data_IF_017096872770
#
_entry.id   IF_017096872770
#
_cell.length_a   1.000
_cell.length_b   1.000
_cell.length_c   1.000
_cell.angle_alpha   90.00
_cell.angle_beta   90.00
_cell.angle_gamma   90.00
#
_symmetry.space_group_name_H-M   'P 1'
#
loop_
_entity.id
_entity.type
_entity.pdbx_description
1 polymer ?
#
# COMPACT_ATOMS: atom_id res chain seq x y z
N UNK A 1 0.42 -24.07 -7.98
CA UNK A 1 0.20 -22.89 -7.31
C UNK A 1 0.46 -23.21 -5.86
N UNK A 2 1.38 -22.80 -4.64
CA UNK A 2 1.65 -22.56 -3.59
C UNK A 2 0.52 -21.82 -2.61
N UNK A 3 -0.03 -22.33 -1.65
CA UNK A 3 -0.90 -21.20 -0.97
C UNK A 3 -0.23 -19.72 -0.30
N UNK A 4 1.31 -19.80 -0.62
CA UNK A 4 2.07 -18.80 -0.29
C UNK A 4 2.47 -17.95 -1.27
N UNK A 5 2.10 -18.46 -2.88
CA UNK A 5 1.79 -17.61 -4.02
C UNK A 5 1.11 -16.92 -4.62
N UNK A 6 -0.27 -17.67 -4.17
CA UNK A 6 -1.60 -17.01 -4.14
C UNK A 6 -1.80 -15.92 -2.93
N UNK A 7 -1.15 -15.58 -2.04
CA UNK A 7 -0.87 -14.53 -0.96
C UNK A 7 0.08 -13.52 -1.54
N UNK A 8 1.08 -13.88 -2.05
CA UNK A 8 1.64 -13.08 -3.12
C UNK A 8 1.08 -12.21 -4.12
N UNK A 9 -0.06 -13.15 -4.91
CA UNK A 9 -0.96 -12.52 -5.84
C UNK A 9 -1.55 -10.92 -4.95
N UNK A 10 -1.82 -11.80 -4.01
CA UNK A 10 -2.91 -10.36 -3.22
C UNK A 10 -2.10 -9.47 -2.80
N UNK A 11 -1.09 -9.27 -2.36
CA UNK A 11 -0.06 -8.38 -2.20
C UNK A 11 0.33 -7.93 -3.87
N UNK A 12 0.63 -8.06 -4.49
CA UNK A 12 0.90 -7.85 -5.89
C UNK A 12 -0.19 -6.99 -6.25
N UNK A 13 -1.51 -7.76 -5.75
CA UNK A 13 -3.07 -6.52 -6.17
C UNK A 13 -3.14 -5.10 -5.62
N UNK A 14 -2.55 -5.16 -4.10
CA UNK A 14 -2.28 -4.29 -3.34
C UNK A 14 -1.45 -3.23 -3.38
N UNK A 15 -0.54 -3.76 -4.09
CA UNK A 15 0.54 -2.49 -5.14
C UNK A 15 0.04 -1.96 -5.92
N UNK A 16 -1.27 -2.08 -6.66
CA UNK A 16 -2.21 -1.09 -6.83
C UNK A 16 -1.99 -1.03 -8.75
N UNK A 17 -1.27 -2.41 -8.98
CA UNK A 17 -0.97 -2.71 -10.57
C UNK A 17 -1.75 -4.26 -11.06
N UNK A 18 -2.81 -3.90 -11.67
CA UNK A 18 -3.36 -5.14 -12.24
C UNK A 18 -2.38 -6.45 -12.97
N UNK A 19 -1.37 -5.49 -13.89
CA UNK A 19 -0.24 -6.16 -14.25
C UNK A 19 0.50 -6.50 -13.58
N UNK A 20 0.79 -6.21 -12.08
CA UNK A 20 1.52 -7.25 -10.87
C UNK A 20 1.35 -8.42 -10.99
N UNK A 21 -0.08 -8.99 -10.72
CA UNK A 21 -0.53 -9.89 -10.33
C UNK A 21 -0.83 -11.04 -11.81
N UNK A 22 -0.84 -10.45 -12.79
CA UNK A 22 0.05 -11.26 -14.23
C UNK A 22 1.19 -11.79 -13.92
N UNK A 23 2.11 -11.12 -13.94
CA UNK A 23 3.56 -11.18 -13.64
C UNK A 23 3.58 -12.22 -12.20
N UNK A 24 3.48 -11.65 -11.29
CA UNK A 24 3.63 -12.58 -10.32
C UNK A 24 3.26 -14.06 -10.30
N UNK A 25 2.08 -14.39 -10.77
CA UNK A 25 2.06 -15.81 -11.63
C UNK A 25 2.29 -16.66 -12.82
N UNK A 26 2.85 -15.70 -13.39
CA UNK A 26 3.79 -15.94 -14.46
C UNK A 26 4.87 -16.06 -13.76
N UNK A 27 5.70 -15.40 -13.07
CA UNK A 27 6.72 -15.80 -12.38
C UNK A 27 6.53 -16.83 -11.28
N UNK A 28 5.65 -17.36 -10.51
CA UNK A 28 5.02 -18.18 -9.68
C UNK A 28 5.38 -19.85 -10.23
N UNK A 29 4.90 -19.81 -12.06
CA UNK A 29 4.55 -20.58 -12.91
C UNK A 29 5.82 -21.30 -13.27
N UNK A 30 6.92 -20.48 -13.28
CA UNK A 30 8.00 -20.46 -14.13
C UNK A 30 9.22 -21.13 -12.87
N UNK A 31 8.93 -20.92 -11.72
CA UNK A 31 10.07 -20.27 -10.75
C UNK A 31 10.56 -19.09 -10.52
N UNK A 32 11.79 -19.13 -11.57
CA UNK A 32 12.84 -18.77 -12.21
C UNK A 32 12.55 -18.52 -13.83
N UNK A 33 12.59 -17.25 -13.90
CA UNK A 33 12.77 -16.24 -15.38
C UNK A 33 13.44 -15.73 -15.21
N UNK A 34 13.86 -14.67 -17.18
CA UNK A 34 13.53 -14.12 -17.08
C UNK A 34 12.76 -12.89 -17.61
N UNK A 35 12.85 -11.58 -17.34
CA UNK A 35 12.18 -10.30 -17.99
C UNK A 35 11.72 -10.48 -19.32
N UNK A 36 12.41 -11.20 -19.98
CA UNK A 36 11.56 -11.58 -21.67
C UNK A 36 10.72 -12.52 -21.59
N UNK A 37 11.19 -13.63 -20.78
CA UNK A 37 10.34 -14.95 -20.58
C UNK A 37 8.78 -14.65 -20.21
N UNK A 38 8.79 -13.79 -18.84
CA UNK A 38 7.69 -13.37 -18.29
C UNK A 38 6.66 -12.47 -18.71
N UNK A 39 7.21 -11.51 -19.32
CA UNK A 39 7.09 -10.12 -20.75
C UNK A 39 6.32 -11.42 -22.07
N UNK A 40 6.58 -12.57 -22.13
CA UNK A 40 5.87 -13.62 -23.03
C UNK A 40 4.83 -14.15 -22.57
N UNK A 41 5.19 -14.97 -21.51
CA UNK A 41 3.93 -15.96 -21.03
C UNK A 41 2.65 -14.68 -20.38
N UNK A 42 3.53 -13.60 -19.98
CA UNK A 42 1.87 -12.74 -19.15
C UNK A 42 1.75 -12.07 -20.03
N UNK A 43 2.47 -11.42 -21.51
CA UNK A 43 1.35 -10.78 -22.66
C UNK A 43 1.67 -9.19 -22.36
N UNK A 44 2.51 -9.20 -20.60
CA UNK A 44 2.60 -8.04 -20.68
C UNK A 44 4.41 -6.75 -21.22
N UNK A 45 3.96 -5.88 -21.78
CA UNK A 45 4.97 -5.14 -22.44
C UNK A 45 6.27 -5.26 -21.59
N UNK A 46 7.32 -5.64 -21.95
CA UNK A 46 8.56 -6.13 -21.30
C UNK A 46 8.85 -4.29 -20.37
N UNK A 47 8.82 -3.59 -21.03
CA UNK A 47 9.19 -2.27 -19.67
C UNK A 47 8.39 -2.18 -19.05
N UNK A 48 6.68 -2.64 -18.91
CA UNK A 48 5.87 -2.59 -17.50
C UNK A 48 6.24 -3.78 -16.75
N UNK A 49 6.72 -5.39 -17.41
CA UNK A 49 7.28 -6.38 -16.19
C UNK A 49 8.14 -5.72 -15.44
N UNK A 50 9.56 -5.46 -16.39
CA UNK A 50 10.76 -4.79 -15.49
C UNK A 50 10.18 -3.79 -14.31
N UNK A 51 9.52 -2.35 -15.06
CA UNK A 51 9.14 -1.58 -13.90
C UNK A 51 8.26 -2.52 -12.69
N UNK A 52 7.71 -3.54 -12.72
CA UNK A 52 6.93 -4.18 -11.78
C UNK A 52 7.96 -4.79 -10.87
N UNK A 53 8.88 -5.70 -11.94
CA UNK A 53 9.61 -6.46 -11.20
C UNK A 53 10.54 -5.93 -9.69
N UNK A 54 11.07 -4.56 -10.61
CA UNK A 54 11.95 -3.52 -9.84
C UNK A 54 10.95 -3.01 -8.42
N UNK A 55 9.92 -2.71 -8.65
CA UNK A 55 8.68 -2.37 -7.22
C UNK A 55 9.12 -3.89 -6.33
N UNK A 56 8.49 -5.28 -6.84
CA UNK A 56 9.01 -6.33 -6.16
C UNK A 56 10.13 -6.38 -5.59
N UNK A 57 11.15 -5.90 -6.24
CA UNK A 57 12.58 -6.50 -5.39
C UNK A 57 12.91 -5.36 -4.67
N UNK A 58 12.54 -4.12 -4.68
CA UNK A 58 12.18 -3.04 -3.82
C UNK A 58 11.77 -3.56 -2.50
N UNK A 59 10.88 -3.87 -2.50
CA UNK A 59 10.75 -4.88 -0.95
C UNK A 59 10.50 -6.12 -0.63
N UNK A 60 11.63 -6.88 -1.52
CA UNK A 60 12.37 -8.04 -0.96
C UNK A 60 11.08 -9.22 -1.61
N UNK A 61 9.93 -8.73 -1.99
CA UNK A 61 9.00 -9.59 -2.37
C UNK A 61 9.66 -10.43 -3.68
N UNK A 62 11.32 -10.20 -4.72
CA UNK A 62 11.58 -11.29 -5.19
C UNK A 62 13.17 -10.64 -5.30
N UNK A 63 13.71 -11.83 -5.79
CA UNK A 63 15.01 -12.12 -5.78
C UNK A 63 15.84 -11.81 -7.64
N UNK A 64 17.24 -11.17 -7.54
CA UNK A 64 17.12 -10.89 -9.55
C UNK A 64 19.01 -11.19 -9.00
N UNK A 65 19.08 -12.65 -9.77
CA UNK A 65 20.56 -12.89 -9.94
C UNK A 65 21.03 -12.74 -11.73
N UNK A 66 22.09 -12.50 -11.26
CA UNK A 66 22.49 -11.42 -12.99
C UNK A 66 23.23 -12.43 -13.44
N UNK A 67 23.65 -13.12 -14.21
CA UNK A 67 24.50 -13.84 -15.46
C UNK A 67 24.93 -13.81 -16.50
N UNK A 68 26.04 -13.40 -16.59
CA UNK A 68 26.79 -12.86 -17.78
C UNK A 68 27.08 -14.14 -19.13
N UNK A 69 26.40 -13.51 -20.09
CA UNK A 69 25.83 -14.85 -21.27
C UNK A 69 27.43 -14.64 -22.18
N UNK A 70 27.96 -15.96 -21.95
CA UNK A 70 29.23 -16.22 -22.49
C UNK A 70 29.40 -15.84 -24.12
N UNK A 71 28.71 -15.87 -25.22
CA UNK A 71 27.98 -15.86 -26.75
C UNK A 71 28.57 -14.09 -26.28
N UNK A 72 27.00 -13.49 -25.88
CA UNK A 72 27.20 -11.96 -26.38
C UNK A 72 27.81 -11.00 -25.44
N UNK A 73 28.40 -11.37 -24.27
CA UNK A 73 29.06 -10.90 -23.03
C UNK A 73 28.08 -9.84 -21.95
N UNK A 74 26.51 -9.75 -22.53
CA UNK A 74 25.47 -9.51 -21.93
C UNK A 74 25.08 -9.88 -20.54
N UNK A 75 24.61 -8.97 -19.82
CA UNK A 75 23.96 -9.35 -18.40
C UNK A 75 22.71 -9.75 -18.41
N UNK A 76 22.46 -11.18 -18.17
CA UNK A 76 21.23 -12.00 -18.18
C UNK A 76 20.50 -11.29 -16.74
N UNK A 77 19.35 -11.07 -16.61
CA UNK A 77 18.34 -10.90 -15.06
C UNK A 77 17.77 -11.73 -15.49
N UNK A 78 17.56 -12.63 -14.28
CA UNK A 78 16.96 -13.72 -13.91
C UNK A 78 16.34 -13.42 -12.20
N UNK A 79 14.99 -13.80 -12.34
CA UNK A 79 13.89 -13.21 -11.34
C UNK A 79 13.52 -14.55 -10.79
N UNK A 80 13.23 -14.25 -9.50
CA UNK A 80 12.65 -15.75 -8.26
C UNK A 80 12.07 -14.77 -7.43
N UNK A 81 10.49 -15.57 -7.02
CA UNK A 81 9.62 -15.18 -5.88
C UNK A 81 10.41 -15.59 -4.87
N UNK A 82 10.38 -14.57 -3.41
CA UNK A 82 10.93 -14.65 -2.36
C UNK A 82 9.34 -14.51 -1.59
N UNK A 83 8.77 -15.97 -1.42
CA UNK A 83 7.78 -16.44 -0.77
C UNK A 83 7.74 -16.20 1.09
N UNK A 84 8.97 -17.13 1.04
CA UNK A 84 9.57 -16.04 2.45
C UNK A 84 9.84 -15.19 3.47
N UNK A 85 9.56 -13.99 2.75
CA UNK A 85 10.13 -12.59 3.14
C UNK A 85 8.00 -12.10 3.38
N UNK A 86 6.95 -12.28 2.50
CA UNK A 86 6.38 -11.88 2.78
C UNK A 86 5.29 -12.05 3.91
N UNK A 87 5.86 -12.86 5.29
CA UNK A 87 5.16 -12.27 5.95
C UNK A 87 6.05 -11.33 7.13
N UNK A 88 7.49 -11.02 6.66
CA UNK A 88 7.81 -9.93 7.15
C UNK A 88 7.70 -8.56 6.22
N UNK A 89 6.91 -8.72 5.22
CA UNK A 89 6.57 -7.66 4.67
C UNK A 89 5.23 -7.36 5.00
N UNK A 90 4.41 -8.13 5.24
CA UNK A 90 3.03 -7.92 5.85
C UNK A 90 2.84 -7.46 7.30
N UNK A 91 3.53 -7.43 7.82
CA UNK A 91 4.04 -7.46 9.25
C UNK A 91 4.67 -6.25 9.57
N UNK A 92 5.44 -5.39 8.50
CA UNK A 92 5.74 -4.65 8.57
C UNK A 92 5.21 -3.30 7.68
N UNK A 93 4.49 -3.37 7.36
CA UNK A 93 3.09 -2.74 6.65
C UNK A 93 1.92 -2.72 8.06
N UNK A 94 1.39 -3.89 8.35
CA UNK A 94 0.66 -3.70 9.60
C UNK A 94 0.71 -2.55 10.43
N UNK A 95 2.35 -3.06 10.82
CA UNK A 95 3.23 -1.89 11.98
C UNK A 95 2.98 -0.47 11.72
N UNK A 96 3.61 -0.02 10.28
CA UNK A 96 3.45 0.82 9.97
C UNK A 96 1.98 1.71 9.56
N UNK A 97 0.98 0.62 9.68
CA UNK A 97 -0.55 1.37 9.19
C UNK A 97 -1.14 1.66 10.85
N UNK A 98 -0.57 0.97 11.78
CA UNK A 98 -0.70 0.74 13.02
C UNK A 98 -0.45 2.20 13.55
N UNK A 99 1.06 2.61 13.38
CA UNK A 99 1.19 4.02 13.58
C UNK A 99 0.66 5.23 13.45
N UNK A 100 -0.02 5.35 12.05
CA UNK A 100 -0.45 5.82 11.35
C UNK A 100 -2.30 6.03 12.46
N UNK A 101 -2.50 4.76 12.06
CA UNK A 101 -3.74 4.57 12.78
C UNK A 101 -4.04 5.73 14.13
N UNK A 102 -2.71 5.03 15.12
CA UNK A 102 -2.33 6.13 16.50
C UNK A 102 -2.27 7.43 16.50
N UNK A 103 -1.47 7.93 15.67
CA UNK A 103 -0.87 9.42 15.08
C UNK A 103 -2.26 10.30 14.86
N UNK A 104 -3.58 9.46 13.87
CA UNK A 104 -4.74 9.72 13.78
C UNK A 104 -5.61 9.90 14.91
N UNK A 105 -5.62 8.73 15.54
CA UNK A 105 -6.58 8.91 16.94
C UNK A 105 -5.55 9.85 18.12
N UNK A 106 -4.70 9.88 18.31
CA UNK A 106 -4.36 11.02 18.88
C UNK A 106 -5.23 12.29 18.76
N UNK A 107 -4.36 12.94 17.48
CA UNK A 107 -5.29 13.76 16.46
C UNK A 107 -6.61 14.49 16.72
N UNK A 108 -8.04 13.08 16.51
CA UNK A 108 -9.14 13.27 16.66
C UNK A 108 -9.25 13.73 18.26
N UNK A 109 -8.30 13.16 19.00
CA UNK A 109 -8.69 13.32 20.50
C UNK A 109 -8.32 14.68 20.79
N UNK A 110 -7.43 15.21 20.09
CA UNK A 110 -6.79 16.82 21.00
C UNK A 110 -7.37 17.73 20.58
N UNK A 111 -7.80 17.33 18.94
CA UNK A 111 -8.36 18.50 18.58
C UNK A 111 -10.03 18.62 18.82
N UNK A 112 -10.80 19.69 18.64
CA UNK A 112 -12.14 19.80 18.58
C UNK A 112 -12.49 20.48 16.67
N UNK A 113 -13.34 19.69 16.03
CA UNK A 113 -13.27 19.53 14.59
C UNK A 113 -14.81 20.76 14.68
N UNK A 114 -14.91 21.36 13.10
CA UNK A 114 -15.67 21.69 12.56
C UNK A 114 -15.89 21.78 11.03
N UNK A 115 -17.22 21.20 10.93
CA UNK A 115 -17.78 21.41 9.61
C UNK A 115 -18.48 22.69 8.74
N UNK A 116 -18.53 22.69 7.52
CA UNK A 116 -19.07 23.20 7.50
C UNK A 116 -20.75 23.04 6.59
N UNK A 117 -21.48 23.67 7.24
CA UNK A 117 -23.36 23.36 7.66
C UNK A 117 -23.55 23.00 6.29
N UNK A 118 -23.02 23.88 5.21
CA UNK A 118 -23.72 24.21 3.98
C UNK A 118 -23.69 22.97 2.96
N UNK A 119 -22.07 23.04 2.74
CA UNK A 119 -21.54 21.89 1.54
C UNK A 119 -20.62 20.70 2.38
N UNK A 120 -20.79 20.65 3.82
CA UNK A 120 -20.17 19.60 4.65
C UNK A 120 -19.36 18.62 4.18
N UNK A 121 -18.48 19.46 2.94
CA UNK A 121 -17.37 18.57 2.37
C UNK A 121 -15.84 19.27 3.08
N UNK A 122 -16.12 20.25 3.88
CA UNK A 122 -14.63 20.43 4.28
C UNK A 122 -14.69 20.56 6.22
N UNK A 123 -13.76 19.76 6.52
CA UNK A 123 -14.02 19.72 8.26
C UNK A 123 -12.82 20.24 8.41
N UNK A 124 -12.46 20.92 9.51
CA UNK A 124 -11.00 21.42 9.82
C UNK A 124 -11.38 21.55 11.71
N UNK A 125 -9.83 21.47 12.17
CA UNK A 125 -9.67 21.56 13.67
C UNK A 125 -9.93 23.17 13.64
N UNK A 126 -10.39 23.52 15.18
CA UNK A 126 -10.49 24.88 15.34
C UNK A 126 -9.65 25.97 15.30
N UNK A 127 -8.49 25.91 15.31
CA UNK A 127 -7.43 26.50 14.74
C UNK A 127 -6.95 26.87 13.23
N UNK A 128 -7.32 25.89 12.24
CA UNK A 128 -7.55 26.90 11.21
C UNK A 128 -9.52 27.23 11.12
N UNK A 129 -10.62 26.86 11.99
CA UNK A 129 -11.75 27.38 11.61
C UNK A 129 -11.83 29.06 12.05
N UNK A 130 -10.88 29.12 12.98
CA UNK A 130 -10.48 30.27 13.19
C UNK A 130 -10.04 31.12 12.19
N UNK A 131 -9.17 30.63 11.84
CA UNK A 131 -8.34 31.90 10.61
C UNK A 131 -9.13 31.91 9.75
N UNK A 132 -10.09 30.94 9.38
CA UNK A 132 -10.95 31.58 8.34
C UNK A 132 -12.28 32.45 9.10
N UNK A 133 -12.08 32.56 9.84
CA UNK A 133 -13.31 33.71 10.56
C UNK A 133 -15.18 32.38 10.53
N UNK A 134 -14.73 31.37 10.84
CA UNK A 134 -15.58 30.30 10.72
C UNK A 134 -16.62 30.33 9.23
N UNK A 135 -15.58 30.79 8.43
CA UNK A 135 -16.19 30.66 6.98
C UNK A 135 -15.89 29.39 6.15
N UNK A 136 -16.59 28.44 5.59
CA UNK A 136 -16.08 28.15 4.23
C UNK A 136 -15.52 28.41 3.01
N UNK A 137 -14.28 28.59 2.99
CA UNK A 137 -13.44 28.60 1.71
C UNK A 137 -14.09 28.70 0.28
N UNK A 138 -14.91 27.62 0.27
CA UNK A 138 -15.49 26.92 -0.67
C UNK A 138 -16.91 27.29 -1.40
N UNK A 139 -17.82 27.66 -0.07
CA UNK A 139 -18.99 27.88 -0.43
C UNK A 139 -19.21 29.03 0.68
N UNK A 140 -18.41 30.23 1.14
CA UNK A 140 -19.13 30.74 2.34
C UNK A 140 -20.10 30.28 3.30
N UNK A 141 -20.37 28.92 3.31
CA UNK A 141 -21.29 28.65 4.35
C UNK A 141 -19.86 28.75 5.90
N UNK A 142 -21.29 28.75 6.98
CA UNK A 142 -20.49 28.58 8.17
C UNK A 142 -20.30 27.46 8.70
N UNK A 143 -18.95 27.48 9.60
CA UNK A 143 -18.40 26.60 10.50
C UNK A 143 -18.81 26.22 11.56
N UNK A 144 -20.03 24.85 11.98
CA UNK A 144 -20.42 24.44 13.11
C UNK A 144 -19.70 23.04 13.39
N UNK A 145 -20.22 23.16 14.86
CA UNK A 145 -18.99 22.15 15.54
C UNK A 145 -19.26 20.35 14.89
N UNK A 146 -18.69 19.88 15.10
CA UNK A 146 -18.66 18.55 14.62
C UNK A 146 -17.80 17.33 15.53
N UNK A 147 -19.48 16.49 16.14
CA UNK A 147 -18.57 15.74 16.84
C UNK A 147 -17.76 14.61 16.46
N UNK A 148 -16.59 14.06 17.09
CA UNK A 148 -15.85 13.08 16.40
C UNK A 148 -16.05 11.59 17.33
N UNK A 149 -16.92 11.69 18.19
CA UNK A 149 -17.04 10.26 19.19
C UNK A 149 -16.84 9.00 18.49
N UNK A 150 -17.72 9.03 17.21
CA UNK A 150 -18.05 7.54 16.41
C UNK A 150 -16.53 7.46 15.47
N UNK A 151 -16.08 8.61 15.34
CA UNK A 151 -14.59 8.42 14.62
C UNK A 151 -13.63 8.01 15.55
N UNK A 152 -13.63 8.41 16.55
CA UNK A 152 -12.36 8.03 18.10
C UNK A 152 -12.52 6.93 18.13
N UNK A 153 -14.07 6.12 18.29
CA UNK A 153 -14.56 4.42 18.68
C UNK A 153 -14.11 3.86 17.53
N UNK A 154 -14.24 4.10 16.36
CA UNK A 154 -13.96 3.40 15.16
C UNK A 154 -12.51 3.16 14.81
N UNK A 155 -11.99 4.27 14.98
CA UNK A 155 -10.36 4.31 15.03
C UNK A 155 -9.85 3.55 16.25
N UNK A 156 -10.49 3.46 17.65
CA UNK A 156 -10.18 2.33 18.59
C UNK A 156 -10.04 1.15 18.61
N UNK A 157 -11.45 0.90 17.60
CA UNK A 157 -11.47 -0.76 17.45
C UNK A 157 -10.77 -1.31 16.53
N UNK A 158 -10.26 -0.76 15.57
CA UNK A 158 -9.62 -0.99 14.66
C UNK A 158 -7.88 -1.20 14.91
N UNK A 159 -8.00 -0.53 15.73
CA UNK A 159 -6.57 -0.46 16.81
C UNK A 159 -6.12 -1.26 17.38
N UNK A 160 -7.09 -1.45 18.34
CA UNK A 160 -6.93 -2.96 18.86
C UNK A 160 -7.02 -4.57 18.11
N UNK A 161 -7.35 -4.59 17.16
CA UNK A 161 -8.10 -5.58 16.17
C UNK A 161 -6.25 -5.74 15.57
N UNK A 162 -6.06 -4.05 14.92
CA UNK A 162 -4.66 -4.77 14.34
C UNK A 162 -3.73 -4.86 15.50
N UNK A 163 -3.75 -4.46 16.59
CA UNK A 163 -2.60 -4.79 17.52
C UNK A 163 -2.33 -6.05 17.66
N UNK A 164 -3.94 -6.92 17.88
CA UNK A 164 -3.37 -8.06 17.92
C UNK A 164 -3.14 -8.89 16.78
N UNK A 165 -3.14 -8.52 15.50
CA UNK A 165 -2.33 -9.32 14.44
C UNK A 165 -0.98 -8.61 13.41
N UNK A 166 -0.27 -7.63 14.81
CA UNK A 166 1.06 -7.54 14.91
C UNK A 166 1.59 -8.22 16.04
N UNK A 167 1.12 -8.51 17.08
CA UNK A 167 1.23 -9.46 18.27
C UNK A 167 1.78 -10.80 17.49
N UNK A 168 0.52 -11.21 16.85
CA UNK A 168 0.57 -12.94 16.50
C UNK A 168 1.78 -12.96 15.47
#
# INVERSE_FOLDING_TARGET
LSLLDEELMKVANLLGEEDAVKIVRSLAKMKEATDEAIANDSGIRLNTVRKVLYKLYDKTLVSCTRVRDEKTGWYIFYWKLQPEQLDAFIRSRKKKTLEKLKARLEYEKSHTFFICNKCGNIRLPFEEAIESAFRCPKCNGQFVSSDNSKIIDELSKIIERLKVEVAS
#
